data_IF_317960877739
#
_entry.id   IF_317960877739
#
_cell.length_a   1.000
_cell.length_b   1.000
_cell.length_c   1.000
_cell.angle_alpha   90.00
_cell.angle_beta   90.00
_cell.angle_gamma   90.00
#
_symmetry.space_group_name_H-M   'P 1'
#
loop_
_entity.id
_entity.type
_entity.pdbx_description
1 polymer ?
#
# COMPACT_ATOMS: atom_id res chain seq x y z
N UNK A 1 35.28 -0.76 -0.79
CA UNK A 1 34.49 0.00 -0.35
C UNK A 1 33.39 -0.55 -1.59
N UNK A 2 32.00 -0.90 -1.11
CA UNK A 2 30.98 -0.92 -2.08
C UNK A 2 30.09 0.39 -2.86
N UNK A 3 30.17 0.16 -3.93
CA UNK A 3 29.71 0.76 -5.34
C UNK A 3 28.19 1.68 -4.60
N UNK A 4 28.35 2.97 -4.49
CA UNK A 4 26.75 3.73 -4.26
C UNK A 4 25.72 2.99 -5.48
N UNK A 5 24.60 2.22 -4.64
CA UNK A 5 23.65 2.41 -5.51
C UNK A 5 22.87 3.57 -5.78
N UNK A 6 22.60 3.66 -7.65
CA UNK A 6 22.36 5.01 -8.14
C UNK A 6 20.49 5.12 -7.80
N UNK A 7 19.39 5.50 -7.29
CA UNK A 7 18.13 6.02 -7.05
C UNK A 7 17.99 7.22 -8.19
N UNK A 8 16.78 6.44 -9.05
CA UNK A 8 15.86 7.39 -9.58
C UNK A 8 14.79 7.50 -8.59
N UNK A 9 13.63 8.69 -8.54
CA UNK A 9 12.70 9.16 -7.97
C UNK A 9 11.83 9.68 -8.94
N UNK A 10 10.68 8.94 -9.03
CA UNK A 10 9.55 9.21 -9.80
C UNK A 10 8.41 9.71 -9.00
N UNK A 11 7.74 10.98 -8.82
CA UNK A 11 6.55 11.38 -8.54
C UNK A 11 6.66 12.69 -8.50
N UNK A 12 5.22 12.93 -8.74
CA UNK A 12 5.02 14.15 -9.07
C UNK A 12 4.62 15.49 -8.27
N UNK A 13 4.93 15.04 -7.42
CA UNK A 13 5.02 15.84 -5.56
C UNK A 13 6.42 16.07 -5.14
N UNK A 14 7.05 17.59 -5.72
CA UNK A 14 8.32 17.89 -5.56
C UNK A 14 8.90 17.93 -4.14
N UNK A 15 7.94 18.20 -3.35
CA UNK A 15 8.41 18.62 -1.48
C UNK A 15 8.74 17.06 -1.04
N UNK A 16 7.96 15.97 -2.05
CA UNK A 16 8.13 14.25 -1.38
C UNK A 16 9.42 14.39 -2.48
N UNK A 17 9.75 14.16 -3.73
CA UNK A 17 11.24 14.22 -3.99
C UNK A 17 12.31 14.52 -3.24
N UNK A 18 11.82 16.42 -3.13
CA UNK A 18 13.31 16.94 -2.23
C UNK A 18 13.47 15.88 -1.10
N UNK A 19 12.56 16.14 -0.12
CA UNK A 19 12.73 15.31 1.17
C UNK A 19 13.46 13.56 0.97
N UNK A 20 12.88 12.93 0.00
CA UNK A 20 13.07 11.51 -0.21
C UNK A 20 14.67 11.88 -0.64
N UNK A 21 14.95 12.69 -1.53
CA UNK A 21 16.40 12.99 -2.25
C UNK A 21 17.39 13.22 -1.18
N UNK A 22 16.88 14.05 0.42
CA UNK A 22 17.52 14.82 0.77
C UNK A 22 18.11 13.59 1.85
N UNK A 23 16.90 12.71 2.18
CA UNK A 23 16.82 11.31 3.17
C UNK A 23 18.07 10.61 2.87
N UNK A 24 18.26 9.85 1.05
CA UNK A 24 18.97 8.99 0.89
C UNK A 24 20.37 9.82 0.70
N UNK A 25 20.69 11.28 0.42
CA UNK A 25 22.30 11.90 0.27
C UNK A 25 22.17 11.52 1.56
N UNK A 26 21.56 11.73 2.85
CA UNK A 26 22.22 11.20 4.28
C UNK A 26 22.79 10.04 4.56
N UNK A 27 21.77 9.24 3.57
CA UNK A 27 22.39 7.38 4.16
C UNK A 27 23.46 7.03 3.45
N UNK A 28 24.50 6.45 3.58
CA UNK A 28 25.66 5.61 3.12
C UNK A 28 24.91 4.57 2.23
N UNK A 29 25.98 4.93 0.91
CA UNK A 29 25.20 4.07 -0.46
C UNK A 29 24.57 4.40 -1.29
N UNK A 30 23.64 5.09 -1.05
CA UNK A 30 23.01 5.44 -1.92
C UNK A 30 23.11 7.03 -3.08
N UNK A 31 23.09 7.16 -4.14
CA UNK A 31 23.53 8.60 -4.86
C UNK A 31 22.17 8.03 -6.06
N UNK A 32 21.29 9.62 -5.70
CA UNK A 32 20.08 10.18 -6.45
C UNK A 32 20.55 10.72 -7.78
N UNK A 33 20.00 10.02 -9.01
CA UNK A 33 20.73 10.16 -10.26
C UNK A 33 19.51 10.76 -11.15
N UNK A 34 18.71 10.90 -10.45
CA UNK A 34 17.78 12.20 -10.80
C UNK A 34 15.95 11.81 -10.73
N UNK A 35 15.19 13.18 -10.89
CA UNK A 35 14.19 12.74 -9.61
C UNK A 35 12.76 13.33 -11.92
N UNK A 36 11.54 12.74 -11.64
CA UNK A 36 10.79 12.63 -12.84
C UNK A 36 9.95 13.20 -12.47
N UNK A 37 9.33 13.84 -12.86
CA UNK A 37 7.17 14.42 -12.05
C UNK A 37 6.47 13.56 -13.27
N UNK A 38 6.81 13.41 -14.20
CA UNK A 38 5.52 12.50 -15.03
C UNK A 38 6.56 11.07 -15.73
N UNK A 39 4.80 10.09 -15.87
CA UNK A 39 5.70 8.87 -16.21
C UNK A 39 6.98 8.74 -17.49
N UNK A 40 6.26 9.76 -18.53
CA UNK A 40 7.26 9.96 -19.83
C UNK A 40 9.13 10.07 -19.59
N UNK A 41 9.00 11.19 -18.48
CA UNK A 41 10.53 11.48 -18.37
C UNK A 41 10.71 10.49 -17.41
N UNK A 42 10.03 10.07 -16.73
CA UNK A 42 10.82 8.44 -15.96
C UNK A 42 11.12 7.36 -17.12
N UNK A 43 11.17 7.13 -17.58
CA UNK A 43 10.87 6.35 -19.21
C UNK A 43 12.08 7.13 -19.65
N UNK A 44 12.12 7.78 -19.79
CA UNK A 44 13.66 8.77 -20.54
C UNK A 44 14.55 8.77 -19.36
N UNK A 45 14.82 9.35 -18.30
CA UNK A 45 15.74 9.15 -17.39
C UNK A 45 16.10 7.44 -16.91
N UNK A 46 15.44 6.51 -17.16
CA UNK A 46 15.53 4.95 -16.53
C UNK A 46 16.58 4.63 -17.86
N UNK A 47 16.26 5.16 -19.06
CA UNK A 47 17.02 4.44 -20.27
C UNK A 47 18.23 5.29 -20.08
N UNK A 48 18.55 6.35 -19.98
CA UNK A 48 19.56 7.29 -20.28
C UNK A 48 20.44 7.07 -18.74
N UNK A 49 19.66 7.08 -17.78
CA UNK A 49 20.93 7.11 -16.18
C UNK A 49 20.97 5.68 -15.87
N UNK A 50 19.96 4.53 -15.99
CA UNK A 50 20.15 2.95 -16.50
C UNK A 50 20.38 3.11 -14.23
N UNK A 51 19.29 4.05 -13.40
CA UNK A 51 19.84 3.40 -12.43
C UNK A 51 19.36 2.17 -11.91
N UNK A 52 20.39 1.69 -10.08
CA UNK A 52 20.08 0.53 -9.64
C UNK A 52 18.38 0.63 -9.21
N UNK A 53 18.11 1.25 -8.74
CA UNK A 53 16.82 1.27 -7.73
C UNK A 53 15.89 2.56 -8.51
N UNK A 54 14.74 2.39 -8.29
CA UNK A 54 13.47 3.44 -8.87
C UNK A 54 12.43 3.33 -8.19
N UNK A 55 12.52 4.54 -7.16
CA UNK A 55 11.05 4.69 -6.35
C UNK A 55 10.13 5.19 -6.93
N UNK A 56 8.77 4.43 -7.77
CA UNK A 56 7.82 4.85 -8.41
C UNK A 56 6.38 5.36 -7.66
N UNK A 57 6.05 6.22 -8.11
CA UNK A 57 4.68 6.34 -8.01
C UNK A 57 3.49 6.28 -9.06
N UNK A 58 2.74 5.47 -8.57
CA UNK A 58 1.68 5.03 -9.49
C UNK A 58 0.77 5.74 -9.71
N UNK A 59 0.76 6.72 -9.55
CA UNK A 59 -0.48 7.72 -10.20
C UNK A 59 0.55 8.75 -10.98
N UNK A 60 1.74 8.50 -11.73
CA UNK A 60 1.71 9.85 -12.31
C UNK A 60 0.74 10.19 -13.39
N UNK A 61 1.15 11.29 -14.05
CA UNK A 61 0.66 12.22 -14.96
C UNK A 61 1.43 11.46 -16.66
N UNK A 62 0.87 11.76 -17.03
CA UNK A 62 0.88 11.55 -18.84
C UNK A 62 1.08 9.84 -18.99
N UNK A 63 2.15 8.95 -18.25
CA UNK A 63 2.13 7.47 -18.26
C UNK A 63 1.57 7.44 -16.81
N UNK A 64 1.16 6.49 -16.02
CA UNK A 64 0.90 5.88 -15.33
C UNK A 64 2.19 4.83 -14.88
N UNK A 65 1.92 4.37 -13.20
CA UNK A 65 3.41 3.53 -12.74
C UNK A 65 3.23 2.24 -13.40
N UNK A 66 1.91 1.64 -14.08
CA UNK A 66 1.59 0.60 -14.52
C UNK A 66 2.56 0.71 -15.88
N UNK A 67 1.81 1.91 -16.64
CA UNK A 67 2.89 2.04 -18.21
C UNK A 67 4.26 2.14 -17.85
N UNK A 68 4.69 3.08 -17.00
CA UNK A 68 6.32 3.09 -16.31
C UNK A 68 6.81 1.58 -16.69
N UNK A 69 6.35 0.63 -15.77
CA UNK A 69 6.84 -0.65 -15.24
C UNK A 69 7.08 -1.48 -17.01
N UNK A 70 5.58 -1.33 -17.36
CA UNK A 70 5.47 -1.85 -18.88
C UNK A 70 6.44 -1.96 -19.47
N UNK A 71 6.46 -0.45 -19.70
CA UNK A 71 7.75 -0.12 -20.80
C UNK A 71 9.20 -0.35 -20.56
N UNK A 72 9.37 -0.93 -19.11
CA UNK A 72 10.65 -1.03 -19.17
C UNK A 72 10.94 -2.33 -18.60
N UNK A 73 10.00 -3.25 -18.83
CA UNK A 73 10.09 -4.43 -17.79
C UNK A 73 10.85 -5.32 -19.45
N UNK A 74 10.99 -5.45 -20.62
CA UNK A 74 11.65 -5.83 -21.68
C UNK A 74 13.31 -5.14 -21.38
N UNK A 75 14.03 -4.23 -20.83
CA UNK A 75 15.15 -3.39 -21.01
C UNK A 75 15.96 -4.65 -20.04
N UNK A 76 17.72 -4.96 -20.67
CA UNK A 76 18.37 -6.00 -20.47
C UNK A 76 18.66 -5.42 -19.02
N UNK A 77 18.74 -4.75 -18.44
CA UNK A 77 19.21 -4.00 -16.84
C UNK A 77 18.28 -2.96 -16.46
N UNK A 78 17.21 -3.35 -16.07
CA UNK A 78 15.87 -2.54 -15.04
C UNK A 78 16.37 -2.77 -13.85
N UNK A 79 16.10 -1.84 -13.09
CA UNK A 79 16.21 -0.93 -11.79
C UNK A 79 14.90 -2.14 -11.01
N UNK A 80 15.59 -2.34 -9.89
CA UNK A 80 14.76 -2.85 -9.00
C UNK A 80 13.74 -1.92 -8.28
N UNK A 81 12.53 -1.94 -8.32
CA UNK A 81 12.05 -0.87 -7.95
C UNK A 81 10.87 -1.29 -6.77
N UNK A 82 10.89 0.11 -5.93
CA UNK A 82 10.38 0.46 -5.11
C UNK A 82 8.74 1.23 -5.34
N UNK A 83 7.69 1.05 -5.66
CA UNK A 83 6.11 1.45 -5.83
C UNK A 83 5.49 2.20 -4.65
N UNK A 84 5.37 3.06 -5.03
CA UNK A 84 4.53 4.08 -4.11
C UNK A 84 2.87 4.54 -4.66
N UNK A 85 1.99 4.32 -3.82
CA UNK A 85 0.47 4.41 -4.12
C UNK A 85 -0.67 5.29 -2.82
N UNK A 86 -1.15 6.42 -3.81
CA UNK A 86 -2.30 6.90 -2.87
C UNK A 86 -3.39 5.87 -2.79
N UNK A 87 -3.32 5.03 -3.50
CA UNK A 87 -4.89 3.92 -3.43
C UNK A 87 -3.99 2.39 -3.91
N UNK A 88 -4.76 1.71 -3.09
CA UNK A 88 -4.43 0.16 -3.71
C UNK A 88 -5.56 -0.46 -4.15
N UNK A 89 -5.61 -1.53 -5.16
CA UNK A 89 -6.61 -2.03 -5.53
C UNK A 89 -6.28 -3.36 -6.05
N UNK A 90 -7.32 -4.10 -5.90
CA UNK A 90 -6.52 -5.89 -6.23
C UNK A 90 -5.52 -5.98 -7.38
N UNK A 91 -5.98 -4.71 -8.91
CA UNK A 91 -5.49 -4.79 -9.92
C UNK A 91 -4.32 -4.03 -9.69
N UNK A 92 -4.14 -3.17 -9.01
CA UNK A 92 -3.17 -2.57 -8.87
C UNK A 92 -2.22 -3.26 -8.59
N UNK A 93 -2.06 -3.62 -7.04
CA UNK A 93 -1.12 -4.67 -6.66
C UNK A 93 -0.80 -5.33 -7.08
N UNK A 94 -1.90 -6.47 -8.26
CA UNK A 94 -1.67 -7.93 -9.18
C UNK A 94 -0.66 -7.32 -9.79
N UNK A 95 -0.78 -6.31 -10.55
CA UNK A 95 -0.63 -6.09 -11.36
C UNK A 95 1.22 -5.36 -11.38
N UNK A 96 0.90 -4.32 -10.63
CA UNK A 96 2.62 -3.70 -9.91
C UNK A 96 3.61 -5.59 -9.72
N UNK A 97 2.95 -6.45 -8.98
CA UNK A 97 3.47 -7.83 -9.10
C UNK A 97 4.38 -8.43 -10.09
N UNK A 98 3.23 -8.77 -10.94
CA UNK A 98 3.64 -9.31 -12.19
C UNK A 98 4.26 -8.68 -13.08
N UNK A 99 4.76 -7.67 -12.83
CA UNK A 99 5.61 -6.53 -13.59
C UNK A 99 6.57 -6.57 -12.74
N UNK A 100 7.01 -7.20 -11.75
CA UNK A 100 8.52 -7.53 -10.66
C UNK A 100 8.58 -6.34 -10.35
N UNK A 101 7.98 -6.10 -9.53
CA UNK A 101 7.64 -4.27 -8.25
C UNK A 101 8.38 -5.49 -7.17
N UNK A 102 9.08 -4.84 -6.37
CA UNK A 102 9.97 -5.62 -4.74
C UNK A 102 9.14 -5.37 -4.18
N UNK A 103 8.64 -4.20 -3.92
CA UNK A 103 8.13 -3.53 -2.66
C UNK A 103 7.15 -2.15 -3.18
N UNK A 104 5.82 -2.75 -2.47
CA UNK A 104 4.59 -1.63 -2.73
C UNK A 104 4.22 -0.61 -1.40
N UNK A 105 4.20 0.44 -1.31
CA UNK A 105 4.03 1.22 -0.12
C UNK A 105 3.01 2.02 -0.51
N UNK A 106 1.86 1.71 0.58
CA UNK A 106 0.52 3.30 0.55
C UNK A 106 1.01 4.13 1.29
N UNK A 107 0.61 5.76 0.24
CA UNK A 107 1.23 6.77 1.00
C UNK A 107 0.19 7.42 1.55
N UNK A 108 0.35 7.98 2.57
CA UNK A 108 1.25 8.64 3.23
C UNK A 108 2.06 7.49 3.94
N UNK A 109 3.48 7.58 3.46
CA UNK A 109 4.77 6.78 4.29
C UNK A 109 5.93 7.58 4.97
N UNK A 110 5.89 6.95 5.36
CA UNK A 110 7.44 7.48 6.14
C UNK A 110 8.53 7.27 5.25
N UNK A 111 9.34 8.39 5.33
CA UNK A 111 10.76 8.30 4.66
C UNK A 111 11.68 7.07 4.25
N UNK A 112 12.24 7.30 6.26
CA UNK A 112 12.96 6.26 6.22
C UNK A 112 12.58 4.81 6.65
N UNK A 113 11.20 4.67 6.69
CA UNK A 113 10.16 3.31 5.94
C UNK A 113 10.57 3.25 4.66
N UNK A 114 10.92 3.84 3.72
CA UNK A 114 11.17 4.10 1.88
C UNK A 114 13.04 3.89 2.14
N UNK A 115 13.19 3.73 2.80
CA UNK A 115 15.16 4.12 3.05
C UNK A 115 15.42 2.24 3.24
N UNK A 116 14.63 2.03 4.54
CA UNK A 116 15.11 0.73 4.86
C UNK A 116 15.07 -0.05 4.09
N UNK A 117 13.46 -0.13 3.55
CA UNK A 117 13.32 -0.99 1.98
C UNK A 117 14.16 -1.33 0.74
N UNK A 118 14.54 0.04 0.50
CA UNK A 118 15.84 0.63 -0.80
C UNK A 118 16.78 -0.26 -0.09
N UNK A 119 17.60 -0.46 1.53
CA UNK A 119 18.27 -1.35 1.77
C UNK A 119 18.55 -2.67 1.72
N UNK A 120 17.08 -2.99 2.06
CA UNK A 120 16.75 -4.54 1.94
C UNK A 120 16.80 -4.87 0.27
N UNK A 121 16.46 -3.87 -0.36
CA UNK A 121 16.26 -4.23 -1.81
C UNK A 121 17.45 -4.65 -2.53
N UNK A 122 18.14 -3.28 -2.27
CA UNK A 122 20.07 -3.50 -2.70
C UNK A 122 20.77 -4.47 -2.21
N UNK A 123 20.35 -4.98 -0.90
CA UNK A 123 21.36 -5.83 -0.36
C UNK A 123 21.28 -7.34 -0.82
N UNK A 124 19.87 -7.69 -2.15
CA UNK A 124 19.96 -8.21 -2.68
C UNK A 124 18.88 -9.62 -1.68
N UNK A 125 18.75 -9.31 -0.51
CA UNK A 125 17.51 -9.98 -0.03
C UNK A 125 16.37 -10.07 -1.04
N UNK A 126 16.40 -10.95 -1.40
CA UNK A 126 14.79 -11.53 -2.22
C UNK A 126 13.97 -10.96 -1.13
N UNK A 127 13.27 -9.64 -1.05
CA UNK A 127 12.14 -9.56 -0.22
C UNK A 127 11.23 -10.86 -1.47
N UNK A 128 11.50 -12.01 -1.35
CA UNK A 128 10.18 -12.84 -1.49
C UNK A 128 8.85 -12.09 -1.31
N UNK A 129 8.27 -11.00 -2.21
CA UNK A 129 7.21 -10.73 -2.06
C UNK A 129 6.17 -11.62 -0.87
N UNK A 130 6.31 -11.51 0.28
CA UNK A 130 5.92 -12.23 1.48
C UNK A 130 4.28 -12.53 0.55
N UNK A 131 4.50 -13.81 0.11
CA UNK A 131 2.92 -14.16 -0.78
C UNK A 131 2.05 -13.49 0.15
N UNK A 132 0.99 -12.47 -0.53
CA UNK A 132 0.30 -11.45 0.63
C UNK A 132 0.02 -12.05 1.82
N UNK A 133 0.78 -11.57 2.58
CA UNK A 133 1.14 -11.90 3.91
C UNK A 133 -0.76 -11.88 4.12
N UNK A 134 -1.29 -13.06 4.12
CA UNK A 134 -2.68 -13.47 4.87
C UNK A 134 -2.87 -12.33 6.03
N UNK A 135 -3.55 -11.18 5.72
CA UNK A 135 -3.12 -10.07 6.61
C UNK A 135 -4.10 -11.27 7.92
N UNK A 136 -2.86 -11.72 8.56
CA UNK A 136 -2.81 -12.29 10.22
C UNK A 136 -4.41 -12.06 10.71
N UNK A 137 -5.07 -12.48 10.85
CA UNK A 137 -6.72 -12.19 11.38
C UNK A 137 -6.54 -10.92 12.10
N UNK A 138 -5.44 -11.25 13.36
CA UNK A 138 -5.30 -9.97 14.51
C UNK A 138 -4.18 -8.97 13.60
N UNK A 139 -4.05 -8.74 12.47
CA UNK A 139 -3.55 -7.41 11.63
C UNK A 139 -4.71 -6.70 11.51
N UNK A 140 -6.08 -7.91 10.23
CA UNK A 140 -6.87 -7.08 10.52
C UNK A 140 -7.80 -6.27 11.71
N UNK A 141 -8.17 -7.31 12.60
CA UNK A 141 -8.40 -6.46 13.48
C UNK A 141 -7.80 -5.31 14.26
N UNK A 142 -6.68 -5.65 14.34
CA UNK A 142 -5.54 -4.20 14.98
C UNK A 142 -6.24 -3.02 13.97
N UNK A 143 -5.98 -3.42 12.80
CA UNK A 143 -6.55 -2.32 11.87
C UNK A 143 -7.94 -1.33 11.64
N UNK A 144 -8.68 -2.59 12.08
CA UNK A 144 -10.03 -2.40 12.30
C UNK A 144 -11.09 -1.47 13.36
N UNK A 145 -10.11 -1.85 14.39
CA UNK A 145 -10.00 -1.31 16.22
C UNK A 145 -9.51 -0.35 15.32
N UNK A 146 -8.54 0.41 15.15
CA UNK A 146 -7.52 1.69 15.25
C UNK A 146 -8.59 2.77 14.66
N UNK A 147 -9.19 2.04 13.17
CA UNK A 147 -10.35 3.01 12.47
C UNK A 147 -11.55 3.77 12.58
N UNK A 148 -12.15 2.00 13.69
CA UNK A 148 -12.94 2.46 14.56
C UNK A 148 -13.52 3.72 15.41
N UNK A 149 -11.80 3.73 16.35
CA UNK A 149 -11.64 4.29 17.53
C UNK A 149 -10.99 5.50 16.87
N UNK A 150 -10.64 6.03 15.87
CA UNK A 150 -10.47 7.43 14.46
C UNK A 150 -11.91 8.04 14.88
N UNK A 151 -12.93 7.24 14.32
CA UNK A 151 -14.20 7.93 13.78
C UNK A 151 -14.87 8.05 14.84
N UNK A 152 -14.70 7.74 16.11
CA UNK A 152 -15.22 8.17 17.66
C UNK A 152 -16.45 7.14 17.92
N UNK A 153 -16.37 6.02 17.72
CA UNK A 153 -17.10 5.09 17.79
C UNK A 153 -16.84 4.61 19.13
N UNK A 154 -17.99 4.68 20.44
CA UNK A 154 -17.60 4.58 21.80
C UNK A 154 -16.76 3.33 21.95
N UNK A 155 -15.79 2.21 22.27
CA UNK A 155 -15.35 1.20 22.73
C UNK A 155 -16.59 0.32 23.34
N UNK A 156 -16.90 1.03 24.60
CA UNK A 156 -17.91 -0.27 25.49
C UNK A 156 -19.24 0.27 25.24
N UNK A 157 -19.97 -0.38 24.12
CA UNK A 157 -21.23 -0.10 23.26
C UNK A 157 -21.32 -1.59 22.33
N UNK A 158 -22.50 -1.75 22.57
CA UNK A 158 -22.24 -3.20 21.86
C UNK A 158 -21.94 -3.41 20.02
N UNK A 159 -22.62 -2.30 19.54
CA UNK A 159 -22.58 -2.04 18.73
C UNK A 159 -20.96 -1.58 18.12
N UNK A 160 -20.23 -1.16 19.05
CA UNK A 160 -18.46 -1.06 17.99
C UNK A 160 -18.09 -3.03 17.77
N UNK A 161 -18.59 -3.84 18.59
CA UNK A 161 -18.14 -5.25 18.47
C UNK A 161 -18.88 -5.52 17.36
N UNK A 162 -20.03 -5.14 17.50
CA UNK A 162 -20.59 -5.96 16.04
C UNK A 162 -20.44 -5.08 15.09
N UNK A 163 -20.04 -3.65 15.06
CA UNK A 163 -19.60 -3.04 13.54
C UNK A 163 -17.83 -3.69 13.04
N UNK A 164 -17.40 -4.05 14.23
CA UNK A 164 -15.73 -4.76 13.99
C UNK A 164 -15.88 -5.78 13.49
N UNK A 165 -16.71 -6.47 13.88
CA UNK A 165 -16.87 -8.35 13.53
C UNK A 165 -17.51 -7.70 11.90
N UNK A 166 -18.46 -6.72 11.47
CA UNK A 166 -19.25 -6.68 10.18
C UNK A 166 -18.05 -6.30 9.20
N UNK A 167 -16.98 -5.78 9.65
CA UNK A 167 -15.93 -5.24 8.86
C UNK A 167 -14.97 -6.12 8.42
N UNK A 168 -14.73 -6.61 9.27
CA UNK A 168 -13.79 -8.07 9.40
C UNK A 168 -14.21 -9.61 8.29
N UNK A 169 -15.35 -9.80 8.61
CA UNK A 169 -16.23 -10.22 7.79
C UNK A 169 -16.14 -9.68 6.24
N UNK A 170 -16.46 -8.61 5.93
CA UNK A 170 -16.15 -7.48 4.66
C UNK A 170 -15.26 -7.57 4.02
N UNK A 171 -14.02 -7.35 5.06
CA UNK A 171 -12.66 -7.31 4.40
C UNK A 171 -12.31 -8.80 3.78
N UNK A 172 -12.75 -9.82 4.15
CA UNK A 172 -12.68 -11.35 3.88
C UNK A 172 -13.67 -11.92 2.57
N UNK A 173 -14.80 -11.66 2.69
CA UNK A 173 -15.49 -11.94 1.82
C UNK A 173 -16.32 -10.20 1.40
N UNK A 174 -15.99 -9.52 0.36
CA UNK A 174 -16.27 -8.79 0.28
C UNK A 174 -17.95 -8.83 -0.60
N UNK A 175 -18.47 -9.78 -1.27
CA UNK A 175 -19.54 -9.92 -1.50
C UNK A 175 -20.82 -10.14 -1.11
N UNK A 176 -20.36 -9.84 0.96
CA UNK A 176 -21.10 -9.84 1.76
C UNK A 176 -21.70 -8.72 1.98
N UNK A 177 -21.03 -7.37 1.19
CA UNK A 177 -21.57 -6.12 1.26
C UNK A 177 -22.56 -5.64 0.35
N UNK A 178 -23.08 -6.33 -0.65
CA UNK A 178 -23.74 -6.36 -1.34
C UNK A 178 -25.46 -7.02 -0.79
N UNK A 179 -25.24 -7.54 0.25
CA UNK A 179 -26.51 -8.71 1.34
C UNK A 179 -26.33 -8.51 2.35
N UNK A 180 -26.29 -7.01 3.09
CA UNK A 180 -25.98 -6.76 4.44
C UNK A 180 -26.94 -7.13 5.06
N UNK A 181 -28.16 -7.13 4.82
CA UNK A 181 -29.56 -7.48 6.29
C UNK A 181 -29.15 -8.81 5.76
N UNK A 182 -29.19 -9.51 4.61
CA UNK A 182 -29.53 -10.86 4.35
C UNK A 182 -28.57 -11.78 4.48
N UNK A 183 -27.04 -11.60 4.87
CA UNK A 183 -26.32 -12.42 4.66
C UNK A 183 -25.16 -11.81 5.99
N UNK A 184 -24.78 -10.59 5.76
CA UNK A 184 -23.75 -9.99 6.87
C UNK A 184 -24.23 -9.32 8.40
N UNK A 185 -25.45 -9.46 8.39
CA UNK A 185 -26.05 -9.03 10.23
C UNK A 185 -26.16 -10.55 10.08
N UNK A 186 -26.75 -11.94 9.82
CA UNK A 186 -26.80 -13.23 10.19
C UNK A 186 -25.46 -13.24 10.72
N UNK A 187 -24.70 -13.90 9.79
CA UNK A 187 -23.48 -14.35 10.06
C UNK A 187 -22.71 -13.06 11.44
N UNK A 188 -22.85 -12.35 11.73
CA UNK A 188 -22.21 -11.63 13.27
C UNK A 188 -22.97 -11.93 13.90
N UNK A 189 -24.82 -11.41 13.85
CA UNK A 189 -25.48 -12.71 14.84
C UNK A 189 -24.96 -13.89 15.12
N UNK A 190 -24.69 -14.67 14.79
CA UNK A 190 -24.51 -15.99 14.84
C UNK A 190 -23.17 -15.93 15.60
N UNK A 191 -22.05 -15.12 15.83
CA UNK A 191 -20.69 -15.04 16.40
C UNK A 191 -21.49 -14.57 17.88
N UNK A 192 -22.17 -13.59 17.79
CA UNK A 192 -22.54 -12.74 18.87
C UNK A 192 -23.83 -13.74 19.85
N UNK A 193 -24.46 -14.74 19.25
CA UNK A 193 -25.44 -15.38 19.97
C UNK A 193 -26.55 -14.75 19.68
N UNK A 194 -27.14 -13.37 19.32
CA UNK A 194 -27.89 -12.39 18.90
C UNK A 194 -28.47 -12.77 17.98
N UNK A 195 -29.94 -12.02 17.63
CA UNK A 195 -30.38 -11.88 16.31
C UNK A 195 -29.95 -10.43 15.11
N UNK A 196 -30.28 -11.08 14.00
CA UNK A 196 -29.74 -10.11 13.01
C UNK A 196 -30.34 -8.60 13.38
N UNK A 197 -31.74 -8.48 13.81
CA UNK A 197 -32.27 -7.70 13.91
C UNK A 197 -31.90 -6.16 15.27
N UNK A 198 -31.03 -7.04 16.10
CA UNK A 198 -30.66 -6.69 17.13
C UNK A 198 -28.98 -6.16 16.69
N UNK A 199 -28.19 -6.51 15.94
CA UNK A 199 -26.98 -6.19 15.16
C UNK A 199 -27.36 -5.33 14.64
N UNK A 200 -28.31 -5.02 13.24
CA UNK A 200 -28.44 -3.71 12.58
C UNK A 200 -28.81 -2.33 13.52
N UNK A 201 -29.59 -2.87 14.52
CA UNK A 201 -30.08 -1.33 15.86
C UNK A 201 -29.13 -1.13 16.39
N UNK A 202 -28.09 -1.99 16.64
CA UNK A 202 -27.12 -1.60 17.84
C UNK A 202 -25.73 -1.47 16.96
N UNK A 203 -25.54 -1.59 15.10
CA UNK A 203 -24.62 -0.51 14.44
C UNK A 203 -25.21 0.42 13.97
N UNK A 204 -26.53 0.83 13.99
CA UNK A 204 -27.26 2.09 13.17
C UNK A 204 -27.02 3.27 14.73
N UNK A 205 -27.26 2.39 15.98
CA UNK A 205 -27.60 3.27 17.07
C UNK A 205 -25.56 3.88 17.11
N UNK A 206 -24.41 3.45 16.59
CA UNK A 206 -23.04 2.86 17.21
C UNK A 206 -22.23 4.03 16.15
N UNK A 207 -23.17 3.99 14.57
CA UNK A 207 -22.86 5.73 13.90
C UNK A 207 -23.41 7.04 13.64
N UNK A 208 -24.60 6.72 15.04
CA UNK A 208 -25.23 8.21 15.29
C UNK A 208 -24.92 9.00 16.80
N UNK A 209 -23.94 8.54 16.68
CA UNK A 209 -23.21 8.96 18.55
C UNK A 209 -22.34 9.41 18.18
#
# INVERSE_FOLDING_TARGET
>A
MERAATVLIADSTEEFTNALSAALQRTEGFQVVGTAADGEQAIRLIGERKPDLLVLDMMLSKKDGISVLRAISGMERRPKTLATSVFLSDYVSGSAASLGVCYLMLKPCDLNAIVERLEEIRGGESLRNPAPRRVDKTSIESMVTNIIHEIGVPAHIKGYQYLREAIIIAVGDMDVINAITKVLYPMVAKTFQTTPSRVERAIRHAIEV
#
